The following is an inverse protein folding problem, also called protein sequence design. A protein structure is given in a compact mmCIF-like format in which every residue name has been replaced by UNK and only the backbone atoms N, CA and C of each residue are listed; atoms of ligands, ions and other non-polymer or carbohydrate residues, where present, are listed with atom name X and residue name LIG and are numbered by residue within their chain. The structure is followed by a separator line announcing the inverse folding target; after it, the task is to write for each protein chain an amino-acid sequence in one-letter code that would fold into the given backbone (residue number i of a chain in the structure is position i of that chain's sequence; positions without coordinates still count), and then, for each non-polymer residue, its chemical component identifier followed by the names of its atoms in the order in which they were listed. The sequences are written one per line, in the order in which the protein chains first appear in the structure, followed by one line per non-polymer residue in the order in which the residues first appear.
data_IF_208380650311
#
_entry.id   IF_208380650311
#
_cell.length_a   1.000
_cell.length_b   1.000
_cell.length_c   1.000
_cell.angle_alpha   90.00
_cell.angle_beta   90.00
_cell.angle_gamma   90.00
#
_symmetry.space_group_name_H-M   'P 1'
#
loop_
_entity.id
_entity.type
_entity.pdbx_description
1 polymer ?
#
# COMPACT_ATOMS: atom_id res chain seq x y z
N UNK A 1 8.71 -4.53 6.27
CA UNK A 1 8.78 -6.16 5.88
C UNK A 1 7.75 -7.13 5.08
N UNK A 2 8.73 -7.63 4.07
CA UNK A 2 7.94 -8.41 3.33
C UNK A 2 6.58 -9.35 4.02
N UNK A 3 5.72 -9.73 4.12
CA UNK A 3 4.23 -10.30 4.37
C UNK A 3 4.17 -11.35 3.36
N UNK A 4 4.04 -12.46 3.71
CA UNK A 4 4.03 -13.84 2.88
C UNK A 4 2.76 -14.60 2.91
N UNK A 5 1.91 -13.95 4.20
CA UNK A 5 0.56 -14.72 4.54
C UNK A 5 -0.81 -14.02 3.53
N UNK A 6 -1.60 -14.39 3.08
CA UNK A 6 -3.01 -13.94 1.93
C UNK A 6 -3.32 -12.85 3.31
N UNK A 7 -3.39 -11.47 2.51
CA UNK A 7 -3.83 -11.79 1.38
C UNK A 7 -2.36 -10.67 0.48
N UNK A 8 -1.17 -10.41 1.29
CA UNK A 8 0.24 -9.96 0.43
C UNK A 8 0.86 -10.88 -0.13
N UNK A 9 0.86 -12.51 0.08
CA UNK A 9 1.45 -13.45 -1.13
C UNK A 9 2.90 -12.41 -1.38
N UNK A 10 3.64 -11.75 -0.19
CA UNK A 10 5.25 -11.13 -0.63
C UNK A 10 5.31 -10.32 -1.53
N UNK A 11 4.26 -9.49 -2.07
CA UNK A 11 4.07 -8.31 -2.68
C UNK A 11 4.75 -7.01 -2.24
N UNK A 12 4.91 -6.21 -2.40
CA UNK A 12 5.63 -4.94 -1.77
C UNK A 12 4.39 -3.79 -1.78
N UNK A 13 3.65 -3.31 -2.78
CA UNK A 13 2.78 -2.24 -2.65
C UNK A 13 1.59 -2.74 -2.50
N UNK A 14 0.91 -2.47 -1.19
CA UNK A 14 -0.44 -2.71 -0.69
C UNK A 14 -1.50 -1.44 -0.98
N UNK A 15 -2.82 -1.71 -1.98
CA UNK A 15 -3.51 -0.29 -2.08
C UNK A 15 -4.55 -0.95 -0.81
N UNK A 16 -5.39 -0.04 -0.06
CA UNK A 16 -6.33 0.39 0.67
C UNK A 16 -7.41 1.12 -0.51
N UNK A 17 -8.32 0.03 -1.10
CA UNK A 17 -9.50 0.36 -1.64
C UNK A 17 -10.42 0.99 -0.79
N UNK A 18 -10.53 0.85 0.69
CA UNK A 18 -11.22 2.10 1.19
C UNK A 18 -11.16 3.01 1.55
N UNK A 19 -9.82 3.31 1.77
CA UNK A 19 -9.21 4.96 2.46
C UNK A 19 -8.57 5.34 0.94
N UNK A 20 -8.64 4.67 0.14
CA UNK A 20 -8.16 4.68 -1.48
C UNK A 20 -6.22 5.29 -1.18
N UNK A 21 -5.80 4.76 0.11
CA UNK A 21 -4.17 4.81 0.10
C UNK A 21 -3.33 3.89 -0.38
N UNK A 22 -2.27 4.19 -1.92
CA UNK A 22 -1.42 2.99 -1.89
C UNK A 22 -0.26 3.45 -0.54
N UNK A 23 -0.01 2.13 0.06
CA UNK A 23 1.27 1.66 1.63
C UNK A 23 2.36 0.69 0.71
N UNK A 24 3.58 0.89 1.11
CA UNK A 24 4.93 0.37 0.40
C UNK A 24 5.09 -0.46 1.86
N UNK A 25 5.03 -1.49 1.48
CA UNK A 25 5.13 -2.69 2.78
C UNK A 25 6.60 -2.91 3.71
N UNK A 26 7.81 -2.28 2.72
CA UNK A 26 8.90 -2.30 2.87
C UNK A 26 9.28 -1.24 3.96
N UNK A 27 8.21 -0.48 3.51
CA UNK A 27 8.78 1.12 4.51
C UNK A 27 7.85 1.15 5.66
N UNK A 28 6.52 0.32 5.59
CA UNK A 28 5.26 -0.06 6.72
C UNK A 28 5.57 0.73 8.13
N UNK A 29 4.95 1.56 8.71
CA UNK A 29 4.98 1.78 9.91
C UNK A 29 3.78 1.52 10.62
N UNK A 30 3.72 1.34 11.50
CA UNK A 30 2.63 1.40 12.46
C UNK A 30 1.25 1.97 12.48
N UNK A 31 1.38 3.61 12.33
CA UNK A 31 1.08 4.64 12.20
C UNK A 31 0.04 4.67 10.75
N UNK A 32 0.85 3.65 9.51
CA UNK A 32 0.07 3.12 8.64
C UNK A 32 -1.64 2.33 8.51
N UNK A 33 -1.47 1.70 9.76
CA UNK A 33 -2.19 1.22 10.55
C UNK A 33 -2.94 -0.38 9.48
N UNK A 34 -2.30 -0.72 9.39
CA UNK A 34 -2.25 -1.68 7.62
C UNK A 34 -2.83 -3.08 8.01
N UNK A 35 -2.60 -3.45 9.50
CA UNK A 35 -3.32 -4.37 9.86
C UNK A 35 -4.65 -4.18 10.50
N UNK A 36 -5.80 -3.33 10.16
CA UNK A 36 -7.42 -3.20 10.15
C UNK A 36 -7.52 -2.68 9.31
N UNK A 37 -6.86 -2.84 8.32
CA UNK A 37 -7.24 -2.97 6.60
C UNK A 37 -8.42 -4.25 6.11
N UNK A 38 -9.52 -4.36 5.69
CA UNK A 38 -10.22 -5.50 5.34
C UNK A 38 -9.23 -5.88 4.66
N UNK A 39 -9.67 -7.42 4.89
CA UNK A 39 -8.39 -8.36 3.63
C UNK A 39 -9.01 -8.35 2.47
N UNK A 40 -10.49 -8.22 2.46
CA UNK A 40 -11.23 -8.25 0.90
C UNK A 40 -11.25 -6.82 0.37
N UNK A 41 -10.81 -5.84 1.12
CA UNK A 41 -10.42 -4.44 0.59
C UNK A 41 -8.92 -4.37 0.28
N UNK A 42 -8.34 -5.17 -0.18
CA UNK A 42 -6.51 -4.89 -0.42
C UNK A 42 -6.35 -5.75 -1.50
N UNK A 43 -5.73 -4.44 -2.63
CA UNK A 43 -5.21 -5.06 -3.94
C UNK A 43 -3.67 -4.94 -3.35
N UNK A 44 -2.86 -5.78 -4.07
CA UNK A 44 -1.45 -6.03 -4.28
C UNK A 44 -0.80 -5.92 -5.07
N UNK A 45 0.70 -5.31 -5.19
CA UNK A 45 1.22 -5.22 -6.42
C UNK A 45 2.36 -5.56 -6.39
N UNK A 46 3.37 -5.81 -7.11
CA UNK A 46 4.70 -6.19 -7.21
C UNK A 46 5.53 -5.36 -7.34
N UNK A 47 5.36 -3.87 -8.58
CA UNK A 47 6.52 -3.01 -8.85
C UNK A 47 5.46 -1.99 -8.56
N UNK A 48 6.62 -0.67 -8.37
CA UNK A 48 5.97 0.46 -8.00
C UNK A 48 5.46 1.38 -9.43
N UNK A 49 5.82 0.64 -10.86
CA UNK A 49 5.08 0.98 -12.28
C UNK A 49 3.28 0.63 -11.84
N UNK A 50 3.33 -0.56 -11.36
CA UNK A 50 2.18 -0.93 -11.36
C UNK A 50 1.24 -0.23 -10.42
N UNK A 51 1.62 -0.19 -9.33
CA UNK A 51 0.87 0.99 -8.27
C UNK A 51 0.85 2.52 -8.82
N UNK A 52 1.85 2.80 -9.62
CA UNK A 52 1.94 4.53 -9.56
C UNK A 52 0.75 4.65 -10.49
N UNK A 53 -0.04 3.87 -12.20
CA UNK A 53 -0.88 3.93 -12.31
C UNK A 53 -2.32 4.11 -11.49
N UNK A 54 -2.47 3.86 -10.29
CA UNK A 54 -3.73 4.50 -8.99
C UNK A 54 -3.14 5.75 -8.66
N UNK A 55 -2.01 6.18 -8.46
CA UNK A 55 -1.75 7.57 -7.92
C UNK A 55 -1.92 8.35 -9.38
N UNK A 56 -1.75 8.10 -10.53
CA UNK A 56 -2.18 9.49 -11.35
C UNK A 56 -3.28 9.64 -11.75
N UNK A 57 -4.23 8.62 -11.15
CA UNK A 57 -5.55 9.05 -10.94
C UNK A 57 -5.97 9.87 -9.55
N UNK A 58 -7.09 11.19 -9.65
CA UNK A 58 -7.29 12.05 -8.51
C UNK A 58 -8.07 11.51 -7.77
N UNK A 59 -8.52 10.10 -7.20
CA UNK A 59 -8.85 9.60 -5.83
C UNK A 59 -8.43 8.50 -5.14
N UNK A 60 -6.90 8.67 -5.71
CA UNK A 60 -5.91 7.89 -5.24
C UNK A 60 -4.56 8.75 -4.64
N UNK A 61 -4.19 8.22 -3.16
CA UNK A 61 -3.37 9.37 -2.47
C UNK A 61 -2.22 8.02 -2.06
N UNK A 62 -1.00 8.55 -1.80
CA UNK A 62 0.11 7.91 -1.60
C UNK A 62 0.30 7.98 0.29
N UNK A 63 0.37 6.71 0.96
CA UNK A 63 0.39 6.89 2.70
C UNK A 63 1.57 8.15 2.54
N UNK A 64 0.98 9.05 3.77
CA UNK A 64 1.79 9.99 4.16
C UNK A 64 3.07 9.36 5.18
N UNK A 65 2.58 8.55 5.29
CA UNK A 65 4.04 7.67 6.60
C UNK A 65 4.98 7.04 5.74
N UNK A 66 4.38 5.52 4.67
CA UNK A 66 5.29 4.91 4.37
C UNK A 66 5.96 5.19 2.76
N UNK A 67 4.79 6.06 1.94
CA UNK A 67 5.22 6.68 0.84
C UNK A 67 5.62 8.45 1.09
N UNK A 68 5.88 8.76 1.96
CA UNK A 68 6.80 9.68 2.28
C UNK A 68 8.32 9.52 2.02
N UNK A 69 8.62 10.57 0.88
CA UNK A 69 10.04 10.61 0.49
C UNK A 69 10.51 11.56 1.73
N UNK A 70 11.41 11.02 2.88
CA UNK A 70 12.45 11.68 3.40
C UNK A 70 13.68 12.77 2.10
N UNK A 71 12.77 14.12 2.52
CA UNK A 71 13.26 15.02 1.54
C UNK A 71 14.97 15.40 2.34
#
# INVERSE_FOLDING_TARGET
MRRYEEPYYGKRYLYDIEKKTLHDLVNEKKECNIDSIDKEAIDMYSSLNEASLLLDHPFYYPCPHCMKKDE
#
